data_IF_323239415360
#
_entry.id   IF_323239415360
#
_cell.length_a   1.000
_cell.length_b   1.000
_cell.length_c   1.000
_cell.angle_alpha   90.00
_cell.angle_beta   90.00
_cell.angle_gamma   90.00
#
_symmetry.space_group_name_H-M   'P 1'
#
loop_
_entity.id
_entity.type
_entity.pdbx_description
1 polymer ?
#
# COMPACT_ATOMS: atom_id res chain seq x y z
N UNK A 1 5.36 6.36 -6.32
CA UNK A 1 3.89 5.47 -6.82
C UNK A 1 3.07 6.35 -8.11
N UNK A 2 1.75 5.24 -8.62
CA UNK A 2 1.46 5.53 -9.78
C UNK A 2 0.25 5.56 -9.60
N UNK A 3 -0.53 5.94 -10.67
CA UNK A 3 -2.13 5.84 -10.74
C UNK A 3 -2.62 5.01 -12.29
N UNK A 4 -2.91 3.53 -12.49
CA UNK A 4 -3.15 2.94 -13.62
C UNK A 4 -4.60 3.15 -13.80
N UNK A 5 -4.77 3.73 -15.18
CA UNK A 5 -5.85 3.74 -15.78
C UNK A 5 -6.47 3.40 -16.90
N UNK A 6 -7.21 1.77 -17.59
CA UNK A 6 -7.69 1.16 -19.04
C UNK A 6 -8.70 1.56 -18.98
N UNK A 7 -9.27 2.16 -20.23
CA UNK A 7 -10.87 2.75 -19.92
C UNK A 7 -11.32 3.07 -21.42
N UNK A 8 -12.34 3.01 -21.87
CA UNK A 8 -12.97 4.11 -23.29
C UNK A 8 -13.39 5.37 -22.81
N UNK A 9 -13.64 5.43 -21.62
CA UNK A 9 -14.36 6.26 -20.60
C UNK A 9 -13.04 7.76 -20.48
N UNK A 10 -12.79 8.44 -21.57
CA UNK A 10 -11.71 9.10 -21.45
C UNK A 10 -11.65 10.44 -20.30
N UNK A 11 -12.97 10.77 -20.04
CA UNK A 11 -13.37 11.53 -19.44
C UNK A 11 -13.37 10.95 -17.50
N UNK A 12 -12.77 10.08 -17.29
CA UNK A 12 -12.69 9.17 -15.80
C UNK A 12 -11.16 9.45 -15.56
N UNK A 13 -10.24 9.98 -16.80
CA UNK A 13 -8.68 9.83 -16.06
C UNK A 13 -8.90 10.82 -15.00
N UNK A 14 -8.93 12.16 -15.32
CA UNK A 14 -8.59 12.97 -13.94
C UNK A 14 -9.03 12.24 -12.15
N UNK A 15 -9.82 11.46 -12.56
CA UNK A 15 -9.62 10.95 -11.02
C UNK A 15 -9.35 10.47 -10.22
N UNK A 16 -8.30 9.87 -10.85
CA UNK A 16 -6.74 9.04 -9.77
C UNK A 16 -5.94 10.23 -10.03
N UNK A 17 -5.88 11.91 -10.86
CA UNK A 17 -5.11 12.66 -11.04
C UNK A 17 -3.83 12.83 -9.88
N UNK A 18 -4.14 12.60 -8.60
CA UNK A 18 -3.83 12.91 -7.24
C UNK A 18 -2.54 11.45 -6.72
N UNK A 19 -2.67 10.67 -7.66
CA UNK A 19 -1.80 9.57 -7.50
C UNK A 19 -0.32 9.55 -8.58
N UNK A 20 0.11 11.18 -9.32
CA UNK A 20 1.39 11.05 -10.21
C UNK A 20 1.19 12.58 -10.05
N UNK A 21 2.73 12.92 -10.59
CA UNK A 21 2.36 14.38 -11.02
C UNK A 21 2.74 14.74 -12.84
N UNK A 22 2.50 13.47 -13.13
CA UNK A 22 3.09 13.46 -14.77
C UNK A 22 1.45 12.45 -15.29
N UNK A 23 1.11 12.68 -16.47
CA UNK A 23 -0.11 11.47 -17.19
C UNK A 23 0.08 11.31 -18.70
N UNK A 24 0.53 10.36 -18.94
CA UNK A 24 1.11 9.78 -20.34
C UNK A 24 -0.60 8.71 -20.20
N UNK A 25 -0.46 8.22 -21.95
CA UNK A 25 -1.09 7.16 -22.11
C UNK A 25 -1.24 7.04 -23.59
N UNK A 26 -1.49 5.93 -24.08
CA UNK A 26 -1.58 5.46 -25.11
C UNK A 26 -3.22 4.72 -25.72
N UNK A 27 -3.51 5.51 -26.75
CA UNK A 27 -4.86 5.01 -27.54
C UNK A 27 -4.79 3.55 -28.30
N UNK A 28 -5.30 3.07 -28.19
CA UNK A 28 -5.73 1.76 -29.61
C UNK A 28 -6.89 1.14 -29.43
N UNK A 29 -7.50 0.88 -30.48
CA UNK A 29 -8.72 0.22 -30.49
C UNK A 29 -9.84 0.94 -29.38
N UNK A 30 -10.25 2.08 -29.75
CA UNK A 30 -11.52 2.50 -28.94
C UNK A 30 -11.17 2.75 -26.71
N UNK A 31 -9.89 2.61 -26.53
CA UNK A 31 -9.28 2.03 -25.50
C UNK A 31 -8.20 3.24 -25.38
N UNK A 32 -8.28 3.70 -23.96
CA UNK A 32 -7.33 4.19 -23.38
C UNK A 32 -6.44 3.73 -22.41
N UNK A 33 -5.02 3.62 -22.75
CA UNK A 33 -3.92 3.33 -21.40
C UNK A 33 -3.17 4.06 -20.82
N UNK A 34 -3.77 4.47 -19.71
CA UNK A 34 -3.25 5.94 -18.73
C UNK A 34 -2.47 5.39 -18.12
N UNK A 35 -1.47 6.45 -17.28
CA UNK A 35 -0.60 5.85 -16.58
C UNK A 35 0.03 7.40 -15.39
N UNK A 36 -0.61 8.04 -14.62
CA UNK A 36 -0.35 8.81 -13.63
C UNK A 36 0.98 8.55 -12.52
N UNK A 37 2.05 9.06 -13.18
CA UNK A 37 3.34 8.89 -12.74
C UNK A 37 3.86 9.42 -11.81
N UNK A 38 4.27 9.07 -11.13
CA UNK A 38 5.62 9.73 -9.57
C UNK A 38 6.86 9.28 -9.84
N UNK A 39 7.69 9.54 -10.71
CA UNK A 39 9.07 9.18 -11.13
C UNK A 39 9.85 9.25 -9.46
N UNK A 40 10.03 8.26 -9.30
CA UNK A 40 10.87 8.01 -8.19
C UNK A 40 12.35 7.39 -8.30
N UNK A 41 12.44 6.32 -8.51
CA UNK A 41 13.98 5.29 -9.21
C UNK A 41 14.05 6.04 -10.45
N UNK A 42 13.09 6.61 -11.49
CA UNK A 42 13.35 7.21 -12.84
C UNK A 42 13.60 8.78 -12.66
N UNK A 43 14.41 9.22 -13.41
CA UNK A 43 13.85 10.93 -14.16
C UNK A 43 12.75 11.58 -14.47
N UNK A 44 12.51 12.75 -14.39
CA UNK A 44 11.08 13.69 -15.03
C UNK A 44 11.25 13.13 -16.38
N UNK A 45 12.20 13.37 -17.38
CA UNK A 45 12.56 13.24 -18.21
C UNK A 45 13.46 11.86 -19.12
N UNK A 46 13.25 10.95 -18.67
CA UNK A 46 13.24 9.91 -19.10
C UNK A 46 12.82 9.06 -19.71
N UNK A 47 13.17 7.73 -20.75
CA UNK A 47 12.27 7.36 -21.69
C UNK A 47 11.28 6.41 -20.74
N UNK A 48 11.23 6.05 -19.56
CA UNK A 48 10.81 5.17 -18.83
C UNK A 48 9.02 5.72 -18.60
N UNK A 49 8.46 6.48 -19.42
CA UNK A 49 7.03 6.69 -19.47
C UNK A 49 6.11 5.74 -19.64
N UNK A 50 4.81 5.45 -19.14
CA UNK A 50 4.16 4.11 -19.42
C UNK A 50 2.68 4.37 -20.07
N UNK A 51 2.26 4.03 -20.68
CA UNK A 51 2.48 2.86 -20.97
C UNK A 51 3.93 2.30 -21.96
N UNK A 52 4.22 1.28 -20.94
CA UNK A 52 5.92 0.80 -21.91
C UNK A 52 5.72 -0.18 -23.08
N UNK A 53 5.80 0.06 -24.43
CA UNK A 53 5.82 -0.77 -25.18
C UNK A 53 6.29 -1.95 -25.52
N UNK A 54 6.33 -3.46 -25.15
CA UNK A 54 6.81 -5.03 -25.40
C UNK A 54 7.39 -4.70 -26.63
N UNK A 55 8.28 -6.00 -26.82
CA UNK A 55 8.81 -5.90 -27.96
C UNK A 55 8.09 -6.85 -28.90
N UNK A 56 6.86 -7.39 -28.12
CA UNK A 56 6.02 -8.59 -29.00
C UNK A 56 4.93 -7.53 -29.27
N UNK A 57 4.69 -6.37 -29.41
CA UNK A 57 3.94 -4.88 -29.72
C UNK A 57 2.85 -5.17 -28.62
N UNK A 58 2.92 -6.21 -27.36
CA UNK A 58 2.06 -5.53 -26.16
C UNK A 58 2.54 -4.38 -25.20
N UNK A 59 1.40 -3.77 -24.42
CA UNK A 59 1.86 -3.08 -23.60
C UNK A 59 1.93 -3.46 -22.03
N UNK A 60 2.82 -2.76 -21.01
CA UNK A 60 3.20 -3.00 -19.88
C UNK A 60 2.24 -1.44 -19.29
N UNK A 61 1.72 -1.71 -18.28
CA UNK A 61 1.43 -0.84 -17.00
C UNK A 61 2.34 -1.21 -15.74
N UNK A 62 2.44 -0.79 -15.01
CA UNK A 62 3.51 -0.75 -13.51
C UNK A 62 2.91 0.14 -12.62
N UNK A 63 2.62 0.21 -11.48
CA UNK A 63 2.37 0.68 -10.27
C UNK A 63 2.85 0.31 -9.31
N UNK A 64 4.07 0.38 -8.59
CA UNK A 64 4.91 0.00 -7.93
C UNK A 64 6.04 0.30 -7.67
N UNK A 65 7.18 -0.76 -6.63
CA UNK A 65 8.53 -0.18 -6.80
C UNK A 65 8.75 -2.09 -6.49
N UNK A 66 9.78 -2.50 -7.39
CA UNK A 66 10.66 -3.88 -7.17
C UNK A 66 12.18 -3.25 -6.56
N UNK A 67 11.92 -3.52 -5.26
CA UNK A 67 13.77 -2.89 -4.73
C UNK A 67 15.25 -3.45 -4.96
N UNK A 68 14.73 -4.68 -5.11
CA UNK A 68 16.10 -5.51 -5.19
C UNK A 68 16.33 -6.01 -6.60
N UNK A 69 15.65 -5.47 -7.77
CA UNK A 69 15.43 -6.33 -9.41
C UNK A 69 17.33 -6.08 -9.79
N UNK A 70 17.68 -5.73 -8.96
CA UNK A 70 19.54 -5.89 -9.17
C UNK A 70 20.42 -6.31 -8.47
N UNK A 71 19.63 -6.83 -7.12
CA UNK A 71 19.84 -8.64 -6.40
C UNK A 71 19.72 -9.84 -6.69
N UNK A 72 18.71 -9.89 -8.07
CA UNK A 72 17.94 -11.17 -8.23
C UNK A 72 18.49 -11.34 -9.49
N UNK A 73 19.37 -10.67 -10.48
CA UNK A 73 19.60 -10.49 -11.76
C UNK A 73 21.29 -10.62 -11.81
N UNK A 74 21.92 -10.84 -13.10
CA UNK A 74 23.27 -10.93 -13.31
C UNK A 74 23.33 -9.68 -14.40
N UNK A 75 22.18 -9.32 -14.75
CA UNK A 75 22.14 -8.30 -15.50
C UNK A 75 21.40 -6.42 -14.92
N UNK A 76 22.52 -5.69 -15.30
CA UNK A 76 21.79 -4.57 -14.60
C UNK A 76 20.82 -3.65 -15.40
N UNK A 77 20.00 -3.37 -14.63
CA UNK A 77 19.26 -2.32 -15.22
C UNK A 77 19.09 -1.24 -14.26
N UNK A 78 18.88 -0.12 -15.06
CA UNK A 78 18.55 1.37 -14.25
C UNK A 78 17.83 1.29 -13.54
N UNK A 79 16.31 0.85 -13.30
CA UNK A 79 15.14 0.78 -12.61
C UNK A 79 14.42 -0.20 -12.90
N UNK A 80 13.53 -0.33 -12.05
CA UNK A 80 12.47 -1.67 -12.47
C UNK A 80 11.77 -1.66 -13.35
N UNK A 81 11.44 -0.47 -13.95
CA UNK A 81 10.51 -0.13 -15.10
C UNK A 81 11.33 -1.01 -16.03
N UNK A 82 13.01 -1.02 -16.29
CA UNK A 82 13.30 -1.60 -17.30
C UNK A 82 13.69 -2.54 -17.12
N UNK A 83 13.85 -3.41 -15.69
CA UNK A 83 13.67 -4.81 -15.69
C UNK A 83 12.42 -5.52 -15.78
N UNK A 84 11.34 -4.58 -15.41
CA UNK A 84 9.91 -5.01 -16.16
C UNK A 84 9.33 -5.44 -17.34
N UNK A 85 10.08 -4.68 -17.75
CA UNK A 85 10.19 -4.60 -19.47
C UNK A 85 10.62 -5.68 -19.86
N UNK A 86 12.27 -5.82 -19.49
CA UNK A 86 12.70 -6.92 -20.07
C UNK A 86 11.76 -8.22 -19.61
N UNK A 87 11.45 -8.98 -18.38
CA UNK A 87 10.91 -9.78 -18.25
C UNK A 87 9.98 -9.91 -18.90
N UNK A 88 9.45 -8.85 -19.62
CA UNK A 88 7.48 -8.42 -20.23
C UNK A 88 7.76 -8.95 -21.33
N UNK A 89 8.71 -8.38 -22.03
CA UNK A 89 9.43 -7.70 -23.83
C UNK A 89 8.51 -9.22 -24.49
N UNK A 90 8.89 -10.34 -23.88
CA UNK A 90 7.68 -11.23 -25.34
C UNK A 90 7.14 -12.44 -24.34
N UNK A 91 5.86 -12.65 -24.70
CA UNK A 91 4.89 -14.11 -23.76
C UNK A 91 5.49 -15.00 -23.31
N UNK A 92 5.83 -15.46 -22.17
CA UNK A 92 7.01 -16.31 -21.78
C UNK A 92 5.81 -17.04 -21.06
N UNK A 93 5.42 -18.14 -20.53
CA UNK A 93 4.40 -18.84 -19.77
C UNK A 93 4.70 -19.13 -18.55
N UNK A 94 3.85 -18.52 -17.66
CA UNK A 94 3.91 -18.31 -16.22
C UNK A 94 5.07 -19.27 -15.61
N UNK A 95 5.27 -20.06 -15.73
CA UNK A 95 6.30 -21.42 -15.10
C UNK A 95 7.53 -20.95 -15.06
N UNK A 96 7.69 -19.87 -16.02
CA UNK A 96 8.96 -19.57 -15.81
C UNK A 96 9.34 -18.30 -15.35
N UNK A 97 8.15 -17.74 -15.31
CA UNK A 97 7.85 -15.76 -14.99
C UNK A 97 7.74 -16.01 -13.58
N UNK A 98 7.37 -17.18 -12.70
CA UNK A 98 6.38 -17.22 -11.30
C UNK A 98 7.74 -17.11 -10.56
N UNK A 99 8.40 -18.39 -10.95
CA UNK A 99 10.15 -18.09 -9.73
C UNK A 99 10.62 -17.25 -9.67
N UNK A 100 10.80 -16.12 -10.58
CA UNK A 100 11.71 -14.91 -11.00
C UNK A 100 11.20 -13.99 -10.00
N UNK A 101 9.49 -14.36 -10.08
CA UNK A 101 8.80 -13.26 -9.44
C UNK A 101 8.77 -13.63 -7.84
N UNK A 102 8.81 -14.65 -7.54
CA UNK A 102 9.12 -15.06 -6.03
C UNK A 102 10.48 -14.40 -5.52
N UNK A 103 11.03 -14.26 -6.21
CA UNK A 103 12.47 -13.22 -5.50
C UNK A 103 11.98 -11.90 -5.39
N UNK A 104 11.27 -11.05 -5.71
CA UNK A 104 11.12 -9.64 -5.60
C UNK A 104 10.84 -9.79 -4.22
N UNK A 105 11.55 -8.33 -4.54
CA UNK A 105 11.18 -7.71 -2.81
C UNK A 105 10.70 -6.29 -3.59
N UNK A 106 9.59 -6.18 -2.44
CA UNK A 106 8.39 -4.82 -3.17
C UNK A 106 7.10 -4.99 -3.19
N UNK A 107 6.55 -4.03 -3.58
CA UNK A 107 4.82 -3.65 -3.94
C UNK A 107 4.57 -3.57 -5.40
N UNK A 108 3.27 -3.83 -6.10
CA UNK A 108 3.32 -3.92 -7.21
C UNK A 108 1.90 -4.00 -8.03
N UNK A 109 1.28 -3.35 -8.96
CA UNK A 109 0.03 -3.25 -9.71
C UNK A 109 0.53 -3.48 -11.36
N UNK A 110 0.11 -4.76 -11.56
CA UNK A 110 0.82 -4.79 -12.83
C UNK A 110 -0.81 -4.99 -14.13
N UNK A 111 -0.53 -4.26 -15.21
CA UNK A 111 -1.49 -4.95 -16.24
C UNK A 111 -0.46 -4.77 -17.59
N UNK A 112 -0.65 -6.04 -17.84
CA UNK A 112 0.10 -6.55 -19.40
C UNK A 112 -1.35 -6.89 -20.16
N UNK A 113 -1.23 -6.04 -21.41
CA UNK A 113 -1.74 -6.19 -22.96
C UNK A 113 -1.62 -6.40 -23.97
N UNK A 114 -1.61 -7.56 -24.37
CA UNK A 114 -1.62 -8.59 -25.58
C UNK A 114 -2.74 -8.59 -27.12
N UNK A 115 -2.93 -7.73 -27.40
CA UNK A 115 -4.39 -8.05 -28.29
C UNK A 115 -5.58 -7.47 -27.55
N UNK A 116 -6.51 -8.26 -27.28
CA UNK A 116 -7.70 -8.50 -26.97
C UNK A 116 -7.31 -9.16 -25.57
N UNK A 117 -6.08 -9.65 -25.07
CA UNK A 117 -5.18 -10.49 -24.23
C UNK A 117 -5.16 -9.16 -23.06
N UNK A 118 -6.02 -9.45 -21.86
CA UNK A 118 -5.79 -8.76 -20.69
C UNK A 118 -5.01 -9.46 -19.21
N UNK A 119 -3.59 -9.21 -18.90
CA UNK A 119 -3.08 -9.94 -17.75
C UNK A 119 -3.35 -8.98 -16.98
N UNK A 120 -3.83 -9.48 -15.60
CA UNK A 120 -3.86 -8.15 -14.53
C UNK A 120 -2.92 -8.89 -12.67
N UNK A 121 -2.75 -8.44 -12.25
CA UNK A 121 -2.40 -9.13 -10.61
C UNK A 121 -1.46 -7.43 -9.82
N UNK A 122 -1.76 -7.86 -8.61
CA UNK A 122 -0.86 -7.36 -7.63
C UNK A 122 -0.57 -7.92 -6.90
N UNK A 123 0.24 -7.23 -6.01
CA UNK A 123 1.63 -8.10 -5.02
C UNK A 123 0.96 -8.72 -3.86
N UNK A 124 1.61 -9.87 -3.41
CA UNK A 124 0.65 -10.51 -2.63
C UNK A 124 0.17 -9.97 -1.20
N UNK A 125 0.48 -9.00 -0.47
CA UNK A 125 0.23 -8.10 0.18
C UNK A 125 -1.27 -7.29 -0.17
N UNK A 126 -1.33 -6.99 -1.53
CA UNK A 126 -2.32 -6.36 -1.67
C UNK A 126 -2.04 -5.05 -1.80
N UNK A 127 -0.91 -4.46 -1.56
CA UNK A 127 -0.11 -3.17 -1.01
C UNK A 127 -0.96 -2.24 -2.06
N UNK A 128 -0.40 -2.84 -3.35
CA UNK A 128 -0.73 -1.65 -4.71
C UNK A 128 -2.25 -2.58 -5.21
N UNK A 129 -3.43 -1.79 -5.49
CA UNK A 129 -4.60 -1.82 -5.70
C UNK A 129 -5.12 -1.73 -7.02
N UNK A 130 -5.42 -3.03 -7.44
CA UNK A 130 -6.41 -2.72 -9.36
C UNK A 130 -8.02 -3.44 -8.76
N UNK A 131 -8.66 -2.61 -9.89
CA UNK A 131 -10.21 -2.89 -9.42
C UNK A 131 -10.80 -3.12 -11.06
N UNK A 132 -11.45 -3.89 -11.31
CA UNK A 132 -12.54 -3.90 -12.77
C UNK A 132 -13.65 -3.98 -12.67
N UNK A 133 -14.39 -4.13 -13.80
CA UNK A 133 -15.72 -3.92 -13.52
C UNK A 133 -15.72 -4.92 -14.70
N UNK A 134 -17.78 -5.73 -15.15
CA UNK A 134 -18.15 -6.14 -16.18
C UNK A 134 -17.40 -5.91 -17.64
N UNK A 135 -17.24 -4.60 -17.95
CA UNK A 135 -17.19 -3.70 -19.20
C UNK A 135 -15.19 -4.39 -19.40
N UNK A 136 -14.34 -5.09 -18.42
CA UNK A 136 -13.11 -4.86 -18.60
C UNK A 136 -12.08 -3.97 -18.64
N UNK A 137 -12.75 -2.74 -18.31
CA UNK A 137 -11.75 -1.27 -17.58
C UNK A 137 -10.96 -1.96 -16.01
N UNK A 138 -10.12 -1.33 -16.32
CA UNK A 138 -9.04 -1.38 -14.98
C UNK A 138 -8.62 0.23 -13.93
N UNK A 139 -8.60 -0.01 -13.42
CA UNK A 139 -8.39 1.37 -12.30
C UNK A 139 -7.66 0.73 -11.01
N UNK A 140 -6.58 1.70 -10.69
CA UNK A 140 -6.00 1.72 -9.37
C UNK A 140 -7.09 1.93 -8.28
N UNK A 141 -8.19 2.64 -8.57
CA UNK A 141 -9.61 3.49 -7.45
C UNK A 141 -10.13 2.73 -8.20
N UNK A 142 -11.57 2.90 -7.49
CA UNK A 142 -12.55 1.96 -7.46
C UNK A 142 -13.66 3.69 -8.08
N UNK A 143 -13.34 4.55 -8.17
CA UNK A 143 -13.81 5.93 -8.93
C UNK A 143 -13.40 6.74 -10.33
N UNK A 144 -12.66 5.59 -10.47
CA UNK A 144 -11.92 5.69 -11.84
C UNK A 144 -12.58 4.65 -12.62
N UNK A 145 -13.81 3.58 -12.39
CA UNK A 145 -14.25 2.97 -13.64
C UNK A 145 -15.84 3.60 -13.57
N UNK A 146 -16.30 3.24 -14.63
CA UNK A 146 -18.08 2.67 -14.59
C UNK A 146 -18.63 2.10 -14.25
N UNK A 147 -19.50 2.38 -13.70
CA UNK A 147 -20.47 1.40 -12.88
C UNK A 147 -21.77 1.50 -13.37
N UNK A 148 -22.93 0.49 -12.85
CA UNK A 148 -24.66 0.83 -13.07
C UNK A 148 -25.18 1.14 -12.80
N UNK A 149 -24.65 2.09 -11.40
CA UNK A 149 -24.96 2.54 -10.42
C UNK A 149 -25.42 1.77 -9.16
N UNK A 150 -25.55 -0.15 -9.06
CA UNK A 150 -26.20 -0.51 -8.29
C UNK A 150 -25.45 -1.03 -7.52
N UNK A 151 -25.89 -0.90 -6.05
CA UNK A 151 -25.68 -0.66 -4.80
C UNK A 151 -25.40 -2.51 -4.48
N UNK A 152 -23.87 -2.43 -4.15
CA UNK A 152 -23.65 -4.11 -3.50
C UNK A 152 -23.97 -3.86 -2.01
N UNK A 153 -25.49 -4.59 -1.57
CA UNK A 153 -26.30 -4.55 -0.33
C UNK A 153 -25.26 -5.74 0.70
N UNK A 154 -24.57 -6.54 0.43
CA UNK A 154 -23.31 -7.78 1.02
C UNK A 154 -22.42 -6.61 1.21
N UNK A 155 -21.78 -5.72 0.34
CA UNK A 155 -20.38 -4.88 0.83
C UNK A 155 -20.64 -3.85 1.94
N UNK A 156 -22.13 -3.49 2.07
CA UNK A 156 -22.47 -2.39 3.09
C UNK A 156 -22.66 -3.40 4.20
N UNK A 157 -22.90 -4.62 4.46
CA UNK A 157 -23.13 -5.82 5.54
C UNK A 157 -22.10 -5.36 5.96
N UNK A 158 -20.96 -6.14 5.09
CA UNK A 158 -19.48 -6.01 5.71
C UNK A 158 -18.79 -4.97 6.44
N UNK A 159 -18.93 -4.15 5.24
CA UNK A 159 -18.13 -2.46 5.90
C UNK A 159 -18.91 -2.38 7.51
N UNK A 160 -20.22 -2.31 7.57
CA UNK A 160 -21.30 -2.07 8.62
C UNK A 160 -20.42 -3.01 9.66
N UNK A 161 -20.19 -4.19 9.77
CA UNK A 161 -19.74 -5.04 10.37
C UNK A 161 -18.11 -4.83 11.16
N UNK A 162 -17.74 -4.89 9.97
CA UNK A 162 -16.08 -4.85 10.23
C UNK A 162 -15.36 -3.70 10.67
N UNK A 163 -16.05 -2.37 9.44
CA UNK A 163 -14.89 -0.78 9.59
C UNK A 163 -14.57 -1.26 8.24
N UNK A 164 -14.64 -2.39 7.11
CA UNK A 164 -13.40 -2.33 6.26
C UNK A 164 -14.49 -3.41 5.50
N UNK A 165 -13.93 -3.93 3.86
CA UNK A 165 -14.56 -4.75 3.11
C UNK A 165 -13.05 -6.34 3.24
N UNK A 166 -13.75 -7.18 3.60
CA UNK A 166 -12.84 -8.42 3.76
C UNK A 166 -12.81 -9.05 2.13
N UNK A 167 -13.63 -8.98 1.20
CA UNK A 167 -13.40 -9.67 -0.02
C UNK A 167 -13.28 -9.05 -1.39
N UNK A 168 -13.43 -9.30 -2.50
CA UNK A 168 -13.60 -8.88 -4.02
C UNK A 168 -14.57 -7.43 -3.85
N UNK A 169 -14.99 -7.33 -3.43
CA UNK A 169 -16.39 -6.18 -3.66
C UNK A 169 -15.96 -4.92 -3.32
N UNK A 170 -17.24 -4.16 -3.76
CA UNK A 170 -17.10 -3.05 -3.27
C UNK A 170 -18.36 -2.04 -3.23
N UNK A 171 -18.55 -1.39 -3.25
CA UNK A 171 -19.63 -0.52 -3.22
C UNK A 171 -20.45 -0.85 -4.08
N UNK A 172 -19.80 -0.89 -5.36
CA UNK A 172 -20.96 -0.94 -6.71
C UNK A 172 -21.18 -2.68 -6.93
N UNK A 173 -22.18 -3.36 -7.73
CA UNK A 173 -22.34 -4.70 -8.31
C UNK A 173 -21.31 -5.27 -8.78
N UNK A 174 -20.76 -4.43 -9.96
CA UNK A 174 -20.43 -4.69 -11.01
C UNK A 174 -19.12 -4.42 -11.40
N UNK A 175 -18.82 -3.57 -10.04
CA UNK A 175 -17.20 -3.62 -10.06
C UNK A 175 -16.44 -4.29 -9.08
N UNK A 176 -15.41 -5.02 -8.81
CA UNK A 176 -14.57 -5.75 -8.41
C UNK A 176 -12.60 -5.90 -7.86
N UNK A 177 -12.64 -5.98 -6.77
CA UNK A 177 -11.11 -5.67 -6.56
C UNK A 177 -10.43 -7.26 -7.53
N UNK A 178 -9.05 -7.10 -7.23
CA UNK A 178 -8.52 -7.90 -8.52
C UNK A 178 -7.58 -8.29 -6.50
N UNK A 179 -7.52 -9.36 -6.60
CA UNK A 179 -7.49 -10.05 -5.18
C UNK A 179 -5.66 -10.26 -5.59
N UNK A 180 -5.15 -10.03 -4.42
CA UNK A 180 -3.61 -9.79 -4.20
C UNK A 180 -3.57 -11.68 -4.58
N UNK A 181 -2.11 -11.49 -4.82
CA UNK A 181 -1.50 -13.26 -5.06
C UNK A 181 -2.67 -13.96 -5.99
N UNK A 182 -3.15 -13.30 -6.87
CA UNK A 182 -3.99 -14.09 -7.98
C UNK A 182 -3.60 -13.32 -9.28
N UNK A 183 -3.02 -14.42 -10.68
CA UNK A 183 -2.94 -13.98 -11.45
C UNK A 183 -4.55 -13.97 -12.65
N UNK A 184 -5.34 -12.82 -12.96
CA UNK A 184 -6.20 -12.93 -14.02
C UNK A 184 -5.70 -12.12 -15.05
N UNK A 185 -6.33 -13.51 -15.91
CA UNK A 185 -6.12 -13.20 -17.26
C UNK A 185 -7.41 -13.03 -18.40
N UNK A 186 -8.08 -12.44 -18.92
CA UNK A 186 -9.12 -12.83 -19.77
C UNK A 186 -9.45 -11.68 -21.11
N UNK A 187 -10.41 -12.35 -22.24
CA UNK A 187 -10.08 -11.28 -23.30
C UNK A 187 -11.70 -10.25 -22.93
N UNK A 188 -10.51 -9.22 -23.08
CA UNK A 188 -11.90 -7.51 -22.75
C UNK A 188 -12.48 -7.57 -24.12
N UNK A 189 -12.83 -8.04 -25.36
CA UNK A 189 -13.67 -8.24 -26.28
C UNK A 189 -15.08 -9.11 -26.13
N UNK A 190 -14.72 -9.99 -25.07
CA UNK A 190 -15.18 -11.28 -24.78
C UNK A 190 -16.25 -11.11 -23.49
N UNK A 191 -15.94 -10.28 -22.80
CA UNK A 191 -16.61 -10.20 -21.66
C UNK A 191 -16.66 -11.49 -20.56
N UNK A 192 -15.78 -12.24 -20.72
CA UNK A 192 -15.80 -13.60 -20.27
C UNK A 192 -15.00 -13.26 -18.65
N UNK A 193 -15.46 -14.90 -18.55
CA UNK A 193 -14.76 -14.78 -16.53
C UNK A 193 -13.32 -15.31 -16.89
N UNK A 194 -12.69 -14.57 -15.99
CA UNK A 194 -11.31 -14.68 -16.33
C UNK A 194 -10.86 -15.73 -15.89
N UNK A 195 -9.58 -16.34 -16.23
CA UNK A 195 -8.64 -17.49 -16.27
C UNK A 195 -7.80 -17.10 -15.28
N UNK A 196 -7.51 -17.24 -14.36
CA UNK A 196 -6.54 -17.08 -12.89
C UNK A 196 -6.30 -18.27 -12.74
N UNK A 197 -4.44 -18.01 -12.07
CA UNK A 197 -3.71 -18.66 -11.65
C UNK A 197 -3.19 -18.08 -10.14
N UNK A 198 -3.95 -18.85 -9.11
CA UNK A 198 -4.42 -18.33 -7.58
C UNK A 198 -2.56 -18.84 -6.99
N UNK A 199 -2.38 -17.97 -5.88
CA UNK A 199 -0.87 -18.07 -5.18
C UNK A 199 0.38 -18.22 -5.94
N UNK A 200 0.09 -17.29 -6.72
CA UNK A 200 1.50 -17.49 -7.50
C UNK A 200 2.97 -17.07 -6.77
N UNK A 201 2.71 -16.32 -5.48
CA UNK A 201 3.67 -15.71 -4.94
C UNK A 201 3.53 -17.31 -3.56
N UNK A 202 4.58 -17.84 -2.98
CA UNK A 202 5.11 -18.92 -2.16
C UNK A 202 5.69 -17.98 -0.97
N UNK A 203 5.09 -17.62 0.16
CA UNK A 203 5.70 -17.42 1.15
C UNK A 203 7.03 -18.35 1.72
N UNK A 204 6.94 -19.41 1.51
CA UNK A 204 8.07 -20.09 1.93
C UNK A 204 9.45 -20.43 1.07
N UNK A 205 9.38 -19.33 -0.55
CA UNK A 205 10.57 -19.48 -1.27
C UNK A 205 11.91 -19.02 -0.86
N UNK A 206 12.58 -19.28 -0.88
CA UNK A 206 14.51 -18.79 -0.84
C UNK A 206 14.38 -18.47 0.68
N UNK A 207 13.89 -18.87 1.63
CA UNK A 207 14.08 -18.74 3.19
C UNK A 207 15.27 -18.40 3.57
N UNK A 208 15.32 -16.66 4.25
CA UNK A 208 17.30 -16.78 4.56
C UNK A 208 17.22 -17.63 5.97
N UNK A 209 18.22 -17.64 6.68
CA UNK A 209 18.98 -18.27 7.87
C UNK A 209 19.73 -17.04 8.61
N UNK A 210 18.92 -15.59 8.19
CA UNK A 210 19.81 -14.56 8.77
C UNK A 210 19.09 -14.05 9.87
N UNK A 211 19.35 -13.30 11.27
CA UNK A 211 18.61 -12.82 11.94
C UNK A 211 17.83 -12.17 11.74
N UNK A 212 16.67 -11.73 12.47
CA UNK A 212 15.54 -10.66 12.42
C UNK A 212 16.20 -9.34 11.88
N UNK A 213 17.80 -9.30 13.29
CA UNK A 213 18.02 -7.70 12.93
C UNK A 213 18.58 -7.28 11.22
N UNK A 214 19.43 -8.41 10.46
CA UNK A 214 19.69 -8.48 9.53
C UNK A 214 18.98 -8.29 8.27
N UNK A 215 17.59 -9.00 8.50
CA UNK A 215 16.75 -8.93 7.52
C UNK A 215 15.79 -7.42 7.47
N UNK A 216 15.87 -7.13 8.61
CA UNK A 216 15.59 -5.73 8.67
C UNK A 216 16.09 -4.50 8.03
N UNK A 217 17.64 -4.75 8.55
CA UNK A 217 18.53 -3.75 7.91
C UNK A 217 18.27 -3.56 6.75
N UNK A 218 18.54 -4.73 5.95
CA UNK A 218 18.48 -5.04 4.58
C UNK A 218 17.40 -4.18 3.95
N UNK A 219 16.06 -4.79 4.64
CA UNK A 219 14.51 -4.16 4.09
C UNK A 219 15.01 -2.64 4.53
N UNK A 220 15.19 -2.19 5.43
CA UNK A 220 15.24 -0.79 5.31
C UNK A 220 16.36 0.09 4.54
N UNK A 221 17.26 -0.44 3.99
CA UNK A 221 18.21 0.03 3.05
C UNK A 221 17.72 0.24 1.95
N UNK A 222 17.21 -1.39 1.13
CA UNK A 222 16.02 -1.41 0.05
C UNK A 222 15.17 0.17 0.27
N UNK A 223 14.61 -0.25 1.13
CA UNK A 223 13.53 1.29 0.96
C UNK A 223 14.08 2.48 0.61
N UNK A 224 15.22 3.02 1.30
CA UNK A 224 16.09 4.00 0.80
C UNK A 224 16.56 4.42 -1.45
N UNK A 225 15.87 3.35 -1.41
CA UNK A 225 16.37 3.51 -3.44
C UNK A 225 15.38 4.93 -3.49
N UNK A 226 16.15 5.68 -4.57
CA UNK A 226 15.39 6.68 -5.01
C UNK A 226 16.92 7.58 -6.02
N UNK A 227 16.45 7.99 -6.70
CA UNK A 227 17.35 8.97 -7.70
C UNK A 227 16.89 10.64 -7.56
N UNK A 228 15.95 10.95 -6.76
CA UNK A 228 15.35 12.52 -6.62
C UNK A 228 14.85 12.54 -5.18
N UNK A 229 14.53 12.28 -4.59
CA UNK A 229 13.45 12.36 -3.43
C UNK A 229 14.20 12.05 -2.32
N UNK A 230 14.09 13.02 -1.35
CA UNK A 230 14.54 12.74 -0.01
C UNK A 230 13.28 11.78 0.84
N UNK A 231 13.96 10.66 1.73
CA UNK A 231 13.08 10.01 2.49
C UNK A 231 12.68 10.68 3.30
N UNK A 232 11.60 10.10 4.00
CA UNK A 232 11.08 10.81 5.45
C UNK A 232 10.86 9.30 6.49
N UNK A 233 10.44 9.58 7.64
CA UNK A 233 9.80 8.80 8.38
C UNK A 233 8.77 9.20 9.42
N UNK A 234 7.93 8.38 9.26
CA UNK A 234 6.95 8.55 10.72
C UNK A 234 7.65 8.25 11.74
N UNK A 235 7.22 9.02 12.73
CA UNK A 235 8.09 8.74 13.87
C UNK A 235 7.04 8.71 15.44
N UNK A 236 6.42 7.53 16.04
CA UNK A 236 5.69 7.61 17.43
C UNK A 236 6.58 7.28 18.55
N UNK A 237 8.14 7.07 18.28
CA UNK A 237 8.60 6.53 19.39
C UNK A 237 8.32 5.32 20.03
N UNK A 238 6.82 4.38 19.11
CA UNK A 238 7.26 2.94 19.46
C UNK A 238 8.52 2.57 19.13
N UNK A 239 7.91 1.07 18.98
CA UNK A 239 9.40 0.02 18.89
C UNK A 239 9.52 -0.14 17.30
N UNK A 240 8.40 -0.24 16.41
CA UNK A 240 8.25 -0.19 15.62
C UNK A 240 9.30 1.03 14.70
N UNK A 241 8.75 2.12 14.75
CA UNK A 241 9.09 3.36 14.39
C UNK A 241 10.36 3.60 14.70
N UNK A 242 11.04 2.86 15.76
CA UNK A 242 12.51 3.48 16.54
C UNK A 242 13.07 2.16 15.74
N UNK A 243 12.76 1.08 15.42
CA UNK A 243 14.01 0.45 15.11
C UNK A 243 14.32 0.81 13.73
N UNK A 244 13.13 1.46 12.40
CA UNK A 244 13.57 1.79 11.12
C UNK A 244 14.19 3.52 11.29
N UNK A 245 14.24 3.58 12.75
CA UNK A 245 14.81 5.25 12.84
C UNK A 245 16.34 5.07 13.22
N UNK A 246 16.39 3.75 13.88
CA UNK A 246 17.99 2.98 14.16
C UNK A 246 18.44 2.24 13.26
N UNK A 247 17.92 2.00 12.46
CA UNK A 247 18.98 1.94 11.27
C UNK A 247 18.53 3.03 9.69
N UNK A 248 18.37 3.99 9.85
CA UNK A 248 18.95 5.51 9.36
C UNK A 248 19.40 5.67 10.26
N UNK A 249 19.68 5.95 10.93
CA UNK A 249 21.40 6.69 11.66
C UNK A 249 21.89 5.32 11.58
N UNK A 250 22.17 4.55 11.56
CA UNK A 250 23.15 3.63 11.11
C UNK A 250 24.15 3.54 10.06
N UNK A 251 23.16 3.74 9.09
CA UNK A 251 23.46 4.67 7.65
C UNK A 251 23.77 5.50 7.24
N UNK A 252 23.50 6.54 8.17
CA UNK A 252 23.99 8.30 8.12
C UNK A 252 23.08 8.75 7.25
N UNK A 253 21.79 8.18 6.75
CA UNK A 253 20.68 8.72 5.47
C UNK A 253 20.41 9.88 6.38
N UNK A 254 20.65 10.87 5.28
CA UNK A 254 19.68 12.26 5.61
C UNK A 254 18.59 12.50 5.13
N UNK A 255 17.54 12.11 6.50
CA UNK A 255 15.89 11.76 6.31
C UNK A 255 15.24 13.14 7.01
N UNK A 256 13.87 13.63 6.57
CA UNK A 256 12.93 14.20 7.70
C UNK A 256 12.17 13.43 8.66
N UNK A 257 12.15 13.55 9.83
CA UNK A 257 11.39 12.88 10.66
C UNK A 257 10.07 13.97 11.04
N UNK A 258 8.96 13.03 10.91
CA UNK A 258 7.68 13.73 11.07
C UNK A 258 6.86 13.14 12.98
N UNK A 259 6.45 13.77 13.00
CA UNK A 259 5.68 12.98 14.66
C UNK A 259 4.67 13.87 15.11
N UNK A 260 3.70 12.97 15.26
CA UNK A 260 2.06 13.65 15.91
C UNK A 260 2.59 14.18 17.16
N UNK A 261 2.54 15.43 17.26
CA UNK A 261 1.86 16.27 18.29
C UNK A 261 1.02 15.79 19.55
N UNK A 262 1.22 14.80 20.17
CA UNK A 262 -0.27 14.83 21.18
C UNK A 262 1.08 14.12 22.46
N UNK A 263 0.15 14.25 23.71
CA UNK A 263 0.43 14.29 24.84
C UNK A 263 0.88 12.80 25.25
N UNK A 264 0.13 11.60 24.68
CA UNK A 264 0.48 10.08 25.14
C UNK A 264 1.78 9.74 24.70
N UNK A 265 2.16 10.22 23.60
CA UNK A 265 3.34 10.10 22.96
C UNK A 265 4.86 10.81 23.35
N UNK A 266 4.60 12.85 23.44
CA UNK A 266 5.29 13.28 23.31
C UNK A 266 6.50 13.13 24.13
N UNK A 267 6.36 12.65 25.38
CA UNK A 267 7.56 12.33 26.25
C UNK A 267 8.68 11.53 25.80
N UNK A 268 8.25 10.28 24.99
CA UNK A 268 8.73 9.43 24.86
C UNK A 268 9.33 9.59 23.21
N UNK A 269 8.47 10.83 22.72
CA UNK A 269 9.42 11.07 20.92
C UNK A 269 10.49 12.15 21.93
N UNK A 270 10.44 13.40 22.53
CA UNK A 270 11.27 13.90 23.38
C UNK A 270 12.41 12.99 23.86
N UNK A 271 12.38 12.07 24.50
CA UNK A 271 12.97 11.01 25.33
C UNK A 271 14.36 10.97 24.06
N UNK A 272 13.88 10.34 23.14
CA UNK A 272 14.81 9.71 22.06
C UNK A 272 15.26 10.73 21.14
N UNK A 273 14.36 11.74 20.97
CA UNK A 273 14.93 13.23 20.67
C UNK A 273 16.15 13.56 21.22
N UNK A 274 15.85 13.83 22.23
CA UNK A 274 16.93 14.49 23.00
C UNK A 274 18.15 13.43 23.33
N UNK A 275 18.15 12.12 23.52
CA UNK A 275 19.24 11.16 23.37
C UNK A 275 19.79 10.97 21.95
N UNK A 276 19.32 11.08 20.81
CA UNK A 276 19.80 10.89 19.37
C UNK A 276 19.92 12.29 18.77
N UNK A 277 19.61 13.08 19.45
CA UNK A 277 19.98 14.29 19.14
C UNK A 277 19.41 14.63 17.50
N UNK A 278 18.07 14.78 17.36
CA UNK A 278 17.26 14.56 16.49
C UNK A 278 16.48 15.76 16.36
N UNK A 279 16.39 16.50 15.07
CA UNK A 279 15.47 17.57 14.26
C UNK A 279 14.38 16.48 13.97
N UNK A 280 12.80 17.00 14.61
CA UNK A 280 11.71 16.21 14.42
C UNK A 280 10.62 17.01 14.25
N UNK A 281 10.05 17.25 12.85
CA UNK A 281 8.89 18.29 12.35
C UNK A 281 7.60 17.65 13.28
N UNK A 282 7.09 18.45 13.86
CA UNK A 282 5.49 18.12 14.71
C UNK A 282 4.87 18.41 13.95
N UNK A 283 3.35 17.53 13.77
CA UNK A 283 2.13 17.92 12.76
C UNK A 283 1.10 17.63 14.08
N UNK A 284 0.59 18.40 13.98
CA UNK A 284 -1.02 19.00 14.57
C UNK A 284 -2.03 18.24 14.24
N UNK A 285 -2.41 17.80 14.57
CA UNK A 285 -3.66 17.04 14.14
C UNK A 285 -4.81 16.96 14.92
N UNK A 286 -5.65 17.87 14.06
CA UNK A 286 -7.23 18.30 14.44
C UNK A 286 -8.74 18.56 13.78
N UNK A 287 -8.86 16.81 14.33
CA UNK A 287 -9.95 16.50 13.31
C UNK A 287 -11.58 17.12 13.62
N UNK A 288 -11.68 17.58 14.95
CA UNK A 288 -12.41 18.95 14.94
C UNK A 288 -13.18 19.79 13.91
N UNK A 289 -11.44 20.17 13.39
CA UNK A 289 -11.80 21.80 12.47
C UNK A 289 -11.93 21.08 10.92
N UNK A 290 -12.34 19.43 10.84
CA UNK A 290 -13.07 19.04 9.59
C UNK A 290 -13.99 20.24 8.62
N UNK A 291 -13.56 20.69 7.62
CA UNK A 291 -14.48 21.76 6.75
C UNK A 291 -15.53 20.64 5.90
N UNK A 292 -16.62 20.97 5.45
CA UNK A 292 -17.27 20.26 4.59
C UNK A 292 -16.42 19.77 3.41
N UNK A 293 -15.91 20.80 2.91
CA UNK A 293 -14.99 20.41 1.53
C UNK A 293 -13.91 19.45 1.59
N UNK A 294 -13.24 19.35 2.80
CA UNK A 294 -12.10 18.20 3.44
C UNK A 294 -13.14 17.44 3.67
N UNK A 295 -14.19 17.04 4.50
CA UNK A 295 -15.04 15.73 4.47
C UNK A 295 -15.53 15.17 3.34
N UNK A 296 -15.73 16.05 2.22
CA UNK A 296 -15.91 14.98 0.98
C UNK A 296 -14.79 14.89 0.13
N UNK A 297 -13.74 15.28 0.54
CA UNK A 297 -12.43 15.18 -0.24
C UNK A 297 -12.42 13.49 0.46
N UNK A 298 -12.37 13.75 1.64
CA UNK A 298 -11.86 12.35 2.51
C UNK A 298 -12.58 11.06 1.90
N UNK A 299 -14.11 11.62 1.60
CA UNK A 299 -15.22 10.33 1.30
C UNK A 299 -14.91 10.18 -0.33
N UNK A 300 -14.55 10.95 -0.95
CA UNK A 300 -13.77 10.61 -2.57
C UNK A 300 -12.52 10.00 -2.07
N UNK A 301 -11.65 10.02 -1.67
CA UNK A 301 -10.50 9.54 -1.67
C UNK A 301 -10.55 7.93 -0.62
N UNK A 302 -11.46 7.52 -0.02
CA UNK A 302 -12.23 6.54 0.82
C UNK A 302 -13.13 5.59 0.05
N UNK A 303 -12.74 5.71 -1.23
CA UNK A 303 -13.60 4.98 -2.33
C UNK A 303 -13.64 3.37 -1.85
N UNK A 304 -12.91 2.86 -0.86
CA UNK A 304 -13.21 1.33 -0.11
C UNK A 304 -13.64 1.56 0.83
N UNK A 305 -14.34 2.90 1.69
CA UNK A 305 -15.29 2.74 2.39
C UNK A 305 -14.56 2.39 3.95
N UNK A 306 -13.35 2.31 4.30
CA UNK A 306 -12.47 2.03 5.71
C UNK A 306 -12.93 3.28 6.56
N UNK A 307 -13.16 2.58 7.50
CA UNK A 307 -13.50 3.49 9.13
C UNK A 307 -12.67 4.79 9.14
N UNK A 308 -13.82 5.80 9.62
CA UNK A 308 -13.03 7.29 9.08
C UNK A 308 -12.47 7.67 10.64
N UNK A 309 -12.91 6.42 11.63
CA UNK A 309 -11.58 6.63 13.20
C UNK A 309 -10.41 6.83 12.44
N UNK A 310 -9.92 5.32 11.57
CA UNK A 310 -8.70 5.35 11.30
C UNK A 310 -8.26 6.08 9.92
N UNK A 311 -9.02 6.55 9.19
CA UNK A 311 -8.21 7.19 7.94
C UNK A 311 -8.27 8.74 8.19
N UNK A 312 -9.12 9.69 8.97
CA UNK A 312 -9.05 10.73 9.63
C UNK A 312 -8.16 10.82 10.28
N UNK A 313 -7.17 10.38 11.27
CA UNK A 313 -5.33 10.75 11.49
C UNK A 313 -4.63 10.86 10.75
N UNK A 314 -4.73 9.62 9.61
CA UNK A 314 -3.49 9.24 8.27
C UNK A 314 -4.03 10.70 7.27
N UNK A 315 -5.10 11.03 6.60
CA UNK A 315 -5.06 11.90 6.03
C UNK A 315 -4.35 13.45 7.00
N UNK A 316 -4.53 13.85 7.70
CA UNK A 316 -3.89 14.86 8.77
C UNK A 316 -2.67 14.67 8.26
N UNK A 317 -1.70 13.80 8.64
CA UNK A 317 -0.52 13.06 8.79
C UNK A 317 -0.05 13.52 7.15
N UNK A 318 -0.84 13.23 6.57
CA UNK A 318 -0.18 13.17 5.43
C UNK A 318 -0.36 14.45 4.39
N UNK A 319 -1.43 15.47 5.04
CA UNK A 319 -1.55 16.76 5.06
C UNK A 319 -0.12 17.44 4.73
N UNK A 320 0.01 17.57 5.48
CA UNK A 320 1.11 18.02 5.90
C UNK A 320 2.64 18.43 5.18
N UNK A 321 2.98 16.62 5.70
CA UNK A 321 3.94 16.14 4.71
C UNK A 321 4.87 16.92 2.95
N UNK A 322 5.82 17.21 3.25
CA UNK A 322 6.37 17.65 1.73
C UNK A 322 7.13 16.97 1.13
N UNK A 323 7.67 15.52 1.44
CA UNK A 323 8.35 14.68 0.96
C UNK A 323 7.31 13.65 -0.10
N UNK A 324 8.10 12.78 -1.12
CA UNK A 324 7.43 12.13 -1.65
C UNK A 324 7.46 10.87 -1.56
N UNK A 325 8.41 10.63 -0.45
CA UNK A 325 8.34 8.62 -0.16
C UNK A 325 8.37 9.02 1.53
N UNK A 326 8.08 8.22 2.58
CA UNK A 326 7.82 8.41 3.46
C UNK A 326 7.70 6.83 4.21
N UNK A 327 8.86 6.94 5.37
CA UNK A 327 8.83 4.93 5.87
C UNK A 327 7.77 5.04 6.69
N UNK A 328 6.97 3.83 7.15
CA UNK A 328 6.44 3.39 8.21
C UNK A 328 6.69 2.44 8.82
N UNK A 329 5.90 2.15 10.09
CA UNK A 329 6.01 0.81 10.80
C UNK A 329 4.91 0.42 11.01
N UNK A 330 3.99 -0.40 9.43
CA UNK A 330 2.75 -0.99 9.03
C UNK A 330 3.45 -1.68 8.82
N UNK A 331 3.10 -3.18 9.46
CA UNK A 331 3.18 -4.35 9.48
C UNK A 331 3.61 -5.20 10.18
N UNK A 332 4.53 -4.73 11.13
CA UNK A 332 5.01 -4.43 12.55
C UNK A 332 4.22 -5.44 13.01
N UNK A 333 2.94 -5.08 13.48
CA UNK A 333 1.92 -5.28 14.65
C UNK A 333 1.43 -6.79 14.10
N UNK A 334 0.94 -6.52 12.67
CA UNK A 334 0.64 -7.70 12.38
C UNK A 334 1.29 -9.43 12.22
N UNK A 335 2.30 -8.89 12.07
CA UNK A 335 3.51 -10.17 11.45
C UNK A 335 3.86 -10.55 13.37
N UNK A 336 4.35 -9.54 14.32
CA UNK A 336 4.76 -9.71 15.48
C UNK A 336 3.55 -9.71 16.55
N UNK A 337 2.37 -10.12 16.48
CA UNK A 337 1.47 -10.34 17.36
C UNK A 337 1.35 -9.18 17.94
N UNK A 338 1.41 -7.31 17.63
CA UNK A 338 1.66 -6.07 18.93
C UNK A 338 0.21 -5.55 19.02
N UNK A 339 -0.58 -6.64 18.46
CA UNK A 339 -2.17 -5.86 19.03
C UNK A 339 -2.74 -6.94 20.28
N UNK A 340 -3.47 -6.13 21.35
CA UNK A 340 -3.95 -6.88 22.40
C UNK A 340 -4.89 -8.30 22.11
N UNK A 341 -5.48 -7.92 20.97
CA UNK A 341 -6.70 -8.83 20.57
C UNK A 341 -5.70 -10.30 20.10
N UNK A 342 -4.98 -10.30 19.62
CA UNK A 342 -4.32 -11.64 19.05
C UNK A 342 -3.63 -12.48 19.62
N UNK A 343 -3.58 -11.89 21.22
CA UNK A 343 -2.76 -12.73 23.21
C UNK A 343 -4.15 -13.23 23.20
N UNK A 344 -5.34 -13.19 22.94
CA UNK A 344 -6.34 -14.08 22.84
C UNK A 344 -6.94 -14.95 22.09
N UNK A 345 -6.04 -15.21 21.01
CA UNK A 345 -6.37 -15.99 19.67
C UNK A 345 -4.99 -17.11 19.79
N UNK A 346 -5.21 -18.53 20.42
CA UNK A 346 -4.17 -19.32 20.13
C UNK A 346 -3.88 -20.41 18.42
N UNK A 347 -4.82 -19.48 17.18
CA UNK A 347 -4.35 -19.32 16.12
C UNK A 347 -2.68 -19.20 15.69
N UNK A 348 -2.15 -20.06 14.94
CA UNK A 348 -1.14 -19.87 13.88
C UNK A 348 -1.51 -19.39 13.16
N UNK A 349 -2.40 -18.46 12.62
CA UNK A 349 -3.06 -17.56 12.12
C UNK A 349 -3.23 -16.49 12.00
N UNK A 350 -2.61 -15.49 12.14
CA UNK A 350 -3.08 -14.28 12.57
C UNK A 350 -3.73 -13.43 11.62
N UNK A 351 -5.18 -13.40 11.82
CA UNK A 351 -6.45 -12.69 11.12
C UNK A 351 -5.94 -12.01 11.08
N UNK A 352 -5.23 -11.16 12.00
CA UNK A 352 -4.22 -9.68 11.54
C UNK A 352 -3.54 -9.27 10.56
N UNK A 353 -2.95 -10.91 10.13
CA UNK A 353 -1.69 -10.58 8.79
C UNK A 353 -3.15 -10.57 7.37
N UNK A 354 -4.71 -11.53 7.42
CA UNK A 354 -5.26 -11.49 6.28
C UNK A 354 -5.73 -10.11 5.91
N UNK A 355 -5.61 -9.06 7.41
CA UNK A 355 -6.30 -8.12 7.15
C UNK A 355 -5.43 -7.18 6.45
N UNK A 356 -4.24 -7.20 6.47
CA UNK A 356 -3.52 -6.34 6.02
C UNK A 356 -3.80 -5.69 4.38
N UNK A 357 -4.13 -6.79 3.58
CA UNK A 357 -4.85 -6.85 1.88
C UNK A 357 -6.40 -5.45 2.28
N UNK A 358 -6.74 -5.56 3.48
CA UNK A 358 -8.21 -5.11 2.80
C UNK A 358 -8.48 -3.94 4.10
N UNK A 359 -7.21 -3.81 4.90
CA UNK A 359 -7.61 -2.94 5.78
C UNK A 359 -6.39 -1.93 6.06
N UNK A 360 -5.42 -2.13 6.76
CA UNK A 360 -4.41 -1.38 6.80
C UNK A 360 -3.48 -0.66 5.74
N UNK A 361 -3.53 -1.71 4.31
CA UNK A 361 -2.86 -0.93 3.44
C UNK A 361 -2.98 -0.21 2.21
N UNK A 362 -4.45 -0.59 2.40
CA UNK A 362 -5.90 -0.03 1.54
C UNK A 362 -5.85 1.49 1.76
N UNK A 363 -6.02 1.48 3.35
CA UNK A 363 -5.99 2.98 3.89
C UNK A 363 -4.73 4.01 3.94
N UNK A 364 -3.34 2.97 3.91
CA UNK A 364 -2.45 4.05 3.89
C UNK A 364 -1.84 3.94 2.46
N UNK A 365 -1.96 3.93 1.46
CA UNK A 365 -2.25 3.95 -0.08
C UNK A 365 -3.74 4.76 -0.24
N UNK A 366 -4.56 5.04 0.25
CA UNK A 366 -5.67 6.18 -0.28
C UNK A 366 -4.80 7.21 0.58
N UNK A 367 -4.70 7.27 1.51
CA UNK A 367 -4.09 8.28 2.57
C UNK A 367 -2.97 9.07 2.04
N UNK A 368 -2.19 8.13 1.54
CA UNK A 368 -1.12 9.07 1.33
C UNK A 368 -0.82 9.09 -0.11
N UNK A 369 -1.43 8.41 -1.31
CA UNK A 369 -1.19 8.80 -2.34
C UNK A 369 -2.54 10.24 -2.81
N UNK A 370 -3.46 10.53 -1.76
CA UNK A 370 -4.12 11.92 -1.92
C UNK A 370 -2.81 13.22 -2.34
N UNK A 371 -2.15 12.60 -1.57
CA UNK A 371 -1.08 14.15 -1.42
C UNK A 371 0.34 13.19 -2.12
N UNK A 372 -0.10 12.46 -3.20
CA UNK A 372 1.12 12.01 -3.95
C UNK A 372 2.51 11.62 -3.04
N UNK A 373 2.26 10.78 -2.06
CA UNK A 373 3.17 10.61 -1.58
C UNK A 373 3.42 8.83 -1.30
N UNK A 374 4.77 8.24 -1.48
CA UNK A 374 4.77 7.06 -1.64
C UNK A 374 4.86 6.07 0.01
N UNK A 375 4.26 5.53 0.07
CA UNK A 375 4.66 4.90 1.85
C UNK A 375 5.53 3.90 1.26
N UNK A 376 6.49 3.31 2.39
CA UNK A 376 7.07 2.40 2.35
C UNK A 376 7.20 1.86 3.97
N UNK A 377 6.89 0.31 3.77
CA UNK A 377 6.90 -0.53 5.15
C UNK A 377 7.98 -1.61 5.18
N UNK A 378 9.24 -0.80 5.95
CA UNK A 378 10.18 -1.79 6.07
C UNK A 378 9.94 -3.37 6.24
N UNK A 379 8.81 -3.24 7.26
CA UNK A 379 8.31 -4.96 8.10
C UNK A 379 7.63 -5.47 7.32
N UNK A 380 7.33 -4.86 6.11
CA UNK A 380 6.76 -5.85 5.16
C UNK A 380 7.41 -6.11 4.21
N UNK A 381 9.11 -5.93 4.00
CA UNK A 381 9.72 -6.83 2.93
C UNK A 381 9.26 -8.39 3.09
N UNK A 382 9.50 -9.32 1.68
CA UNK A 382 9.40 -9.92 1.43
C UNK A 382 10.18 -11.21 2.23
N UNK A 383 11.16 -11.11 2.41
CA UNK A 383 11.99 -11.55 3.66
C UNK A 383 12.04 -11.50 5.07
N UNK A 384 11.37 -10.21 5.53
CA UNK A 384 10.92 -10.10 6.76
C UNK A 384 9.72 -10.72 7.04
N UNK A 385 8.56 -11.17 6.07
CA UNK A 385 7.19 -11.48 6.00
C UNK A 385 7.44 -13.06 6.24
N UNK A 386 8.32 -13.59 4.99
CA UNK A 386 8.54 -15.42 5.26
C UNK A 386 9.21 -15.86 6.59
N UNK A 387 10.13 -14.82 7.01
CA UNK A 387 10.86 -15.55 8.01
C UNK A 387 10.12 -15.16 8.97
N UNK A 388 9.04 -14.44 9.13
CA UNK A 388 7.62 -14.05 10.35
C UNK A 388 7.00 -15.02 10.50
N UNK A 389 6.68 -15.43 9.15
CA UNK A 389 5.58 -16.79 8.91
C UNK A 389 5.74 -17.82 9.50
N UNK A 390 7.39 -17.92 9.26
CA UNK A 390 8.07 -19.31 9.28
C UNK A 390 8.19 -19.58 11.00
N UNK A 391 7.89 -18.34 12.40
CA UNK A 391 8.11 -18.37 13.69
C UNK A 391 7.12 -19.58 13.88
N UNK A 392 7.24 -19.93 15.26
CA UNK A 392 6.11 -19.84 15.99
C UNK A 392 5.53 -19.05 16.69
N UNK A 393 4.51 -19.06 16.73
CA UNK A 393 3.27 -18.17 17.21
C UNK A 393 4.06 -17.17 18.65
N UNK A 394 4.67 -18.36 20.10
CA UNK A 394 5.13 -18.05 20.77
C UNK A 394 6.26 -16.98 21.13
N UNK A 395 7.07 -17.22 19.42
CA UNK A 395 8.16 -16.38 19.58
C UNK A 395 7.91 -15.15 18.74
N UNK A 396 6.69 -15.18 18.31
CA UNK A 396 6.79 -13.84 17.52
C UNK A 396 5.61 -12.88 18.31
N UNK A 397 4.62 -13.43 18.89
CA UNK A 397 3.54 -12.34 19.45
C UNK A 397 4.25 -11.96 20.76
N UNK A 398 3.67 -10.18 20.75
CA UNK A 398 4.29 -9.57 21.85
C UNK A 398 5.27 -9.06 21.14
N UNK A 399 6.23 -8.89 19.87
CA UNK A 399 6.96 -8.43 19.08
C UNK A 399 8.40 -9.06 20.05
N UNK A 400 7.81 -10.23 20.48
CA UNK A 400 9.60 -10.95 21.13
C UNK A 400 10.53 -10.70 21.14
N UNK A 401 10.62 -11.44 19.29
CA UNK A 401 11.34 -11.71 18.78
C UNK A 401 11.85 -10.06 18.17
N UNK A 402 11.31 -9.66 18.33
CA UNK A 402 11.71 -8.29 18.20
C UNK A 402 12.56 -7.17 19.04
N UNK A 403 12.08 -7.20 19.92
CA UNK A 403 12.70 -6.83 21.28
C UNK A 403 13.85 -7.67 21.69
N UNK A 404 13.86 -8.90 21.31
CA UNK A 404 15.03 -9.35 21.94
C UNK A 404 16.24 -8.99 21.00
N UNK A 405 16.23 -8.91 19.72
CA UNK A 405 17.15 -8.80 18.80
C UNK A 405 17.32 -7.38 18.94
N UNK A 406 16.91 -6.09 19.30
CA UNK A 406 16.84 -5.14 19.43
C UNK A 406 17.09 -4.45 20.98
N UNK A 407 17.26 -5.43 21.85
CA UNK A 407 18.06 -4.84 23.25
C UNK A 407 19.23 -4.66 23.79
N UNK A 408 19.07 -2.93 24.10
CA UNK A 408 20.89 -2.92 24.49
C UNK A 408 21.10 -2.08 22.66
N UNK A 409 20.25 -2.15 21.81
CA UNK A 409 20.56 -1.11 20.56
C UNK A 409 19.15 0.15 20.50
N UNK A 410 18.39 -0.17 21.45
CA UNK A 410 17.12 0.78 21.39
C UNK A 410 16.64 0.97 22.98
N UNK A 411 16.72 1.90 23.79
CA UNK A 411 16.44 2.41 25.31
C UNK A 411 15.39 0.92 25.53
N UNK A 412 15.26 0.64 26.55
CA UNK A 412 14.37 -0.47 27.08
C UNK A 412 13.31 0.34 27.76
N UNK A 413 13.30 1.50 27.68
CA UNK A 413 11.42 2.01 28.05
C UNK A 413 10.92 2.54 26.62
N UNK A 414 11.82 2.47 25.50
CA UNK A 414 11.06 2.07 24.29
C UNK A 414 10.54 0.72 23.62
N UNK A 415 11.71 -0.50 24.22
CA UNK A 415 11.81 -1.88 23.78
C UNK A 415 10.05 -2.01 24.68
N UNK A 416 10.18 -1.54 26.11
CA UNK A 416 8.82 -2.50 27.17
C UNK A 416 7.82 -1.81 26.87
N UNK A 417 7.61 -0.12 25.87
CA UNK A 417 6.39 0.51 25.96
C UNK A 417 5.47 0.00 25.35
N UNK A 418 4.04 0.17 26.48
CA UNK A 418 3.10 -0.27 25.77
C UNK A 418 2.46 0.44 24.72
N UNK A 419 1.92 -0.24 23.48
CA UNK A 419 1.35 0.25 22.03
C UNK A 419 0.38 0.82 23.01
N UNK A 420 -0.18 2.63 21.91
CA UNK A 420 -0.85 3.01 22.20
C UNK A 420 -1.34 3.82 20.81
N UNK A 421 -2.64 2.89 20.23
CA UNK A 421 -3.30 3.00 18.94
C UNK A 421 -3.21 4.21 18.47
N UNK A 422 -2.65 4.70 17.17
CA UNK A 422 -3.25 6.36 16.75
C UNK A 422 -5.33 6.05 16.38
N UNK A 423 -5.42 6.44 17.28
CA UNK A 423 -7.08 6.52 17.20
C UNK A 423 -7.05 8.35 17.59
N UNK A 424 -8.24 8.81 17.55
CA UNK A 424 -8.72 9.77 17.97
C UNK A 424 -9.81 9.62 18.68
N UNK A 425 -9.66 10.01 20.32
CA UNK A 425 -10.94 9.13 21.15
C UNK A 425 -12.41 9.83 20.83
N UNK A 426 -12.36 10.95 20.47
CA UNK A 426 -13.81 11.27 20.30
C UNK A 426 -14.70 10.32 19.62
N UNK A 427 -14.03 10.04 18.24
CA UNK A 427 -14.78 9.42 17.04
C UNK A 427 -14.59 7.70 17.57
N UNK A 428 -13.62 7.08 18.55
CA UNK A 428 -13.78 5.80 19.20
C UNK A 428 -15.46 5.53 19.68
N UNK A 429 -15.75 6.37 20.18
CA UNK A 429 -16.90 6.29 21.08
C UNK A 429 -18.48 5.95 20.38
N UNK A 430 -17.86 6.34 19.37
CA UNK A 430 -19.11 6.37 18.43
C UNK A 430 -18.83 5.47 17.45
N UNK A 431 -18.56 4.81 17.17
CA UNK A 431 -18.03 4.00 15.56
C UNK A 431 -18.90 3.34 15.09
N UNK A 432 -19.85 2.92 15.90
CA UNK A 432 -21.40 2.07 15.07
C UNK A 432 -21.73 3.03 13.89
N UNK A 433 -21.99 4.12 14.82
CA UNK A 433 -22.95 5.60 14.40
C UNK A 433 -22.27 6.21 12.99
N UNK A 434 -20.76 6.19 13.04
CA UNK A 434 -20.31 6.67 11.95
C UNK A 434 -19.58 5.34 10.65
N UNK A 435 -19.98 4.74 11.49
CA UNK A 435 -19.95 3.32 9.69
C UNK A 435 -21.35 3.90 9.01
N UNK A 436 -22.85 3.90 9.74
CA UNK A 436 -23.81 4.31 8.98
C UNK A 436 -23.86 5.62 8.50
N UNK A 437 -23.32 6.39 9.20
CA UNK A 437 -23.23 8.00 8.20
C UNK A 437 -22.43 7.92 7.31
N UNK A 438 -21.47 7.46 7.16
CA UNK A 438 -20.64 7.52 5.81
C UNK A 438 -20.99 6.64 5.25
N UNK A 439 -21.54 6.14 5.25
CA UNK A 439 -22.72 5.30 4.01
C UNK A 439 -23.45 6.33 3.48
N UNK A 440 -24.56 6.78 4.25
CA UNK A 440 -25.58 7.64 3.93
C UNK A 440 -24.78 8.86 3.55
N UNK A 441 -23.84 9.32 4.23
CA UNK A 441 -22.89 10.57 3.15
C UNK A 441 -22.36 10.40 1.96
N UNK A 442 -21.93 9.48 1.99
CA UNK A 442 -21.54 9.30 0.35
C UNK A 442 -22.19 8.77 -0.63
N UNK A 443 -23.58 8.40 0.08
CA UNK A 443 -24.23 8.28 -1.06
C UNK A 443 -25.07 9.51 -1.74
N UNK A 444 -25.00 10.27 -0.64
CA UNK A 444 -26.17 11.17 -0.61
C UNK A 444 -25.09 12.34 -1.25
N UNK A 445 -23.85 12.33 -0.77
CA UNK A 445 -22.40 12.79 -1.47
C UNK A 445 -22.71 12.53 -3.26
N UNK A 446 -22.50 11.43 -3.68
CA UNK A 446 -22.67 11.08 -5.00
C UNK A 446 -23.52 11.24 -6.16
N UNK A 447 -24.84 11.28 -5.20
CA UNK A 447 -25.95 11.81 -5.64
C UNK A 447 -26.30 13.36 -6.39
N UNK A 448 -25.36 14.13 -5.20
CA UNK A 448 -25.40 15.33 -5.02
C UNK A 448 -24.19 16.10 -6.36
N UNK A 449 -23.43 15.33 -6.54
CA UNK A 449 -22.38 15.69 -7.34
C UNK A 449 -22.39 15.33 -8.82
N UNK A 450 -23.58 14.31 -9.35
CA UNK A 450 -24.02 13.61 -10.23
C UNK A 450 -23.11 12.76 -11.25
N UNK A 451 -22.36 12.01 -10.52
CA UNK A 451 -21.47 10.81 -10.60
C UNK A 451 -22.53 9.61 -10.45
N UNK A 452 -23.22 9.47 -11.87
CA UNK A 452 -24.13 8.42 -12.54
C UNK A 452 -22.75 7.41 -12.99
#
# INVERSE_FOLDING_TARGET
MCGIIVTPAIQKVDCIKHRGIQFTSVTKDGWMYGHHRLPIQTLENDKWYQPIHLADGGLLLFNGEIFNFNEINDTHFDNDTEYLKALFDYEDPWYRIIPEMNLWDGFWAIVIIRGSTVTAFTDPLGKKQLYTNTRGEICSEVKGLTNTGKIDRTFISIVNKWGYNTDNRTLWEDVKRIMPNIIYIWNKDQCQQPWIIPNYFDWNYNLSKESFHDIIEKSVKRRLLTKKYKVSILFSAGLDSTIILYFLKKFGADVNIYSINNEEDGEFVQSIQNLWGLDINYLDVKPEELSLIERMRIYDINDSMIDLGSVIPQYYLFKDIKDKIVLTGDGADELFGGYRRISEYDSQKSDVFEELPFYHLVRIDRMSMNFTIECRNPFLGHDVVREALQLPYSERTHKKILKDEFRGLIPDNIIDRKKNPLKIKSIRDNETAYRRELIGDYLNWKNLNGFK
#
